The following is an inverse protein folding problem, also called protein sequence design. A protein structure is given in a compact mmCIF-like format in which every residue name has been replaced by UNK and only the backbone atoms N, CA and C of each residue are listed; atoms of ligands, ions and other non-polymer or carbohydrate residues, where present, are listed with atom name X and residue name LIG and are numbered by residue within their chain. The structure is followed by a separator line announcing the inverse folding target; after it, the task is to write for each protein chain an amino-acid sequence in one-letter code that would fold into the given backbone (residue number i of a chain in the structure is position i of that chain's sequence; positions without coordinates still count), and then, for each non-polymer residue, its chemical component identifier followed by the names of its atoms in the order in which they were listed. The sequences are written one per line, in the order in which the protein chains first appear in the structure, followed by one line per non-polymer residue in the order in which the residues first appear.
data_IF_423935156418
#
_entry.id   IF_423935156418
#
_cell.length_a   1.000
_cell.length_b   1.000
_cell.length_c   1.000
_cell.angle_alpha   90.00
_cell.angle_beta   90.00
_cell.angle_gamma   90.00
#
_symmetry.space_group_name_H-M   'P 1'
#
loop_
_entity.id
_entity.type
_entity.pdbx_description
1 polymer ?
#
# COMPACT_ATOMS: atom_id res chain seq x y z
N UNK A 1 -15.79 -26.32 -29.64
CA UNK A 1 -14.18 -26.00 -29.08
C UNK A 1 -13.57 -25.57 -28.94
N UNK A 2 -13.29 -24.84 -30.23
CA UNK A 2 -12.41 -23.72 -29.71
C UNK A 2 -13.17 -22.48 -28.95
N UNK A 3 -14.41 -22.27 -29.03
CA UNK A 3 -15.31 -20.75 -28.96
C UNK A 3 -15.35 -21.17 -27.29
N UNK A 4 -15.62 -22.52 -26.60
CA UNK A 4 -15.55 -22.84 -25.56
C UNK A 4 -14.50 -22.76 -24.83
N UNK A 5 -13.45 -22.85 -24.97
CA UNK A 5 -12.07 -22.97 -24.42
C UNK A 5 -11.65 -21.49 -24.54
N UNK A 6 -11.70 -20.76 -25.35
CA UNK A 6 -11.40 -19.24 -24.95
C UNK A 6 -12.55 -18.26 -24.13
N UNK A 7 -13.96 -18.80 -24.04
CA UNK A 7 -14.63 -18.35 -23.50
C UNK A 7 -14.00 -18.68 -21.82
N UNK A 8 -14.00 -20.06 -21.66
CA UNK A 8 -13.46 -20.43 -20.20
C UNK A 8 -12.17 -19.83 -19.85
N UNK A 9 -11.11 -19.46 -20.54
CA UNK A 9 -9.91 -18.92 -20.28
C UNK A 9 -10.15 -17.22 -19.67
N UNK A 10 -10.72 -16.93 -21.20
CA UNK A 10 -11.42 -15.19 -20.93
C UNK A 10 -12.00 -15.17 -19.21
N UNK A 11 -12.83 -15.99 -18.87
CA UNK A 11 -13.90 -16.02 -17.61
C UNK A 11 -12.57 -16.11 -16.54
N UNK A 12 -11.95 -17.18 -16.81
CA UNK A 12 -10.62 -17.13 -15.65
C UNK A 12 -9.54 -16.19 -15.14
N UNK A 13 -9.71 -15.35 -16.57
CA UNK A 13 -8.87 -13.68 -16.18
C UNK A 13 -9.60 -12.85 -15.31
N UNK A 14 -10.75 -12.85 -15.45
CA UNK A 14 -11.82 -11.76 -14.50
C UNK A 14 -11.96 -12.19 -13.73
N UNK A 15 -11.55 -11.44 -12.33
CA UNK A 15 -11.56 -12.15 -10.59
C UNK A 15 -12.55 -11.05 -10.14
N UNK A 16 -14.22 -11.40 -9.62
CA UNK A 16 -15.19 -10.36 -9.53
C UNK A 16 -14.45 -10.38 -8.16
N UNK A 17 -14.97 -8.98 -7.81
CA UNK A 17 -14.98 -8.19 -5.88
C UNK A 17 -15.70 -9.08 -5.55
N UNK A 18 -14.95 -9.51 -3.94
CA UNK A 18 -16.10 -10.08 -3.38
C UNK A 18 -17.08 -9.18 -2.43
N UNK A 19 -17.14 -8.11 -2.71
CA UNK A 19 -18.14 -7.40 -2.01
C UNK A 19 -19.04 -6.50 -2.63
N UNK A 20 -20.00 -6.63 -2.24
CA UNK A 20 -21.19 -5.81 -3.01
C UNK A 20 -20.91 -4.38 -3.17
N UNK A 21 -22.05 -3.80 -3.56
CA UNK A 21 -21.83 -2.17 -3.99
C UNK A 21 -22.32 -1.62 -2.78
N UNK A 22 -23.17 -2.26 -1.96
CA UNK A 22 -23.77 -1.34 -0.49
C UNK A 22 -22.35 -1.35 0.15
N UNK A 23 -21.70 -2.94 0.16
CA UNK A 23 -20.56 -2.90 1.74
C UNK A 23 -19.20 -2.13 0.95
N UNK A 24 -19.22 -2.05 -0.29
CA UNK A 24 -18.53 -1.16 -0.70
C UNK A 24 -18.05 0.34 -0.44
N UNK A 25 -19.68 0.94 -0.02
CA UNK A 25 -19.69 2.10 0.30
C UNK A 25 -19.89 2.48 1.50
N UNK A 26 -20.20 1.32 2.20
CA UNK A 26 -20.17 1.55 4.11
C UNK A 26 -18.78 1.49 4.68
N UNK A 27 -17.79 0.51 3.32
CA UNK A 27 -16.31 0.26 3.80
C UNK A 27 -15.52 2.07 3.61
N UNK A 28 -15.91 2.63 2.68
CA UNK A 28 -15.97 3.63 2.08
C UNK A 28 -15.83 4.80 3.57
N UNK A 29 -17.51 5.02 3.77
CA UNK A 29 -18.02 5.63 4.96
C UNK A 29 -16.60 5.08 5.88
N UNK A 30 -17.06 4.09 6.54
CA UNK A 30 -15.97 3.67 7.51
C UNK A 30 -14.48 3.83 7.99
N UNK A 31 -14.07 4.14 6.50
CA UNK A 31 -12.47 4.21 6.33
C UNK A 31 -12.83 5.75 6.04
N UNK A 32 -12.94 6.75 6.26
CA UNK A 32 -13.58 7.70 5.64
C UNK A 32 -13.51 8.73 7.03
N UNK A 33 -14.41 7.53 8.22
CA UNK A 33 -14.71 8.31 9.28
C UNK A 33 -13.11 7.96 10.45
N UNK A 34 -12.70 6.45 10.16
CA UNK A 34 -11.48 6.08 11.39
C UNK A 34 -10.47 7.11 10.52
N UNK A 35 -9.69 7.46 9.85
CA UNK A 35 -8.90 7.72 8.75
C UNK A 35 -8.95 9.36 9.28
N UNK A 36 -9.89 10.21 9.13
CA UNK A 36 -10.35 11.40 9.98
C UNK A 36 -10.19 11.67 11.66
N UNK A 37 -10.46 10.48 12.36
CA UNK A 37 -10.90 10.65 13.71
C UNK A 37 -8.70 9.98 14.17
N UNK A 38 -8.33 8.97 13.36
CA UNK A 38 -6.77 8.91 13.37
C UNK A 38 -6.08 9.68 13.35
N UNK A 39 -6.28 10.63 12.18
CA UNK A 39 -5.60 12.30 11.35
C UNK A 39 -5.56 13.33 12.78
N UNK A 40 -6.48 13.22 13.43
CA UNK A 40 -7.27 14.21 14.48
C UNK A 40 -6.03 14.01 15.55
N UNK A 41 -6.47 12.84 16.23
CA UNK A 41 -5.59 12.27 17.47
C UNK A 41 -3.70 12.05 17.62
N UNK A 42 -3.60 11.64 16.02
CA UNK A 42 -2.07 11.19 15.55
C UNK A 42 -1.61 12.68 15.61
N UNK A 43 -2.23 13.62 14.91
CA UNK A 43 -1.81 15.18 14.45
C UNK A 43 -0.46 16.28 15.12
N UNK A 44 -0.72 15.93 16.58
CA UNK A 44 0.31 16.53 17.35
C UNK A 44 1.74 15.77 17.25
N UNK A 45 1.70 14.13 17.30
CA UNK A 45 2.68 13.24 16.83
C UNK A 45 3.25 13.30 15.43
N UNK A 46 2.21 14.07 14.44
CA UNK A 46 2.56 14.31 13.11
C UNK A 46 3.78 15.37 12.80
N UNK A 47 2.71 16.58 13.78
CA UNK A 47 3.42 18.03 13.84
C UNK A 47 5.19 17.65 14.54
N UNK A 48 5.26 17.04 15.41
CA UNK A 48 6.62 16.60 16.26
C UNK A 48 7.59 15.89 14.90
N UNK A 49 7.50 14.73 14.48
CA UNK A 49 8.01 14.24 13.24
C UNK A 49 8.21 14.75 12.24
N UNK A 50 7.35 15.79 11.85
CA UNK A 50 7.42 16.79 10.90
C UNK A 50 8.65 18.01 10.96
N UNK A 51 9.20 18.70 12.37
CA UNK A 51 9.57 19.01 12.64
C UNK A 51 10.94 18.17 12.29
N UNK A 52 10.96 16.97 13.24
CA UNK A 52 12.39 16.52 13.70
C UNK A 52 13.03 15.97 12.35
N UNK A 53 12.28 16.06 11.25
CA UNK A 53 12.50 15.35 9.77
C UNK A 53 13.15 16.72 8.85
N UNK A 54 12.33 17.81 9.27
CA UNK A 54 12.74 19.19 8.93
C UNK A 54 14.25 19.61 9.46
N UNK A 55 14.50 19.74 10.25
CA UNK A 55 15.59 19.59 11.15
C UNK A 55 16.73 18.86 10.92
N UNK A 56 16.41 17.97 10.47
CA UNK A 56 17.71 16.40 10.85
C UNK A 56 18.90 17.28 9.22
N UNK A 57 18.17 17.43 8.07
CA UNK A 57 18.85 18.17 6.87
C UNK A 57 18.26 18.67 5.89
N UNK A 58 17.39 19.67 6.41
CA UNK A 58 16.69 21.04 6.01
C UNK A 58 15.75 20.72 5.00
N UNK A 59 15.82 19.34 4.47
CA UNK A 59 15.17 19.09 3.02
C UNK A 59 13.51 19.00 3.45
N UNK A 60 12.56 18.96 2.43
CA UNK A 60 11.56 18.42 2.96
C UNK A 60 10.94 17.48 3.47
N UNK A 61 10.17 17.67 4.52
CA UNK A 61 9.31 16.68 5.68
C UNK A 61 9.00 15.60 4.67
N UNK A 62 7.81 16.10 4.16
CA UNK A 62 6.80 15.18 3.45
C UNK A 62 7.49 14.88 1.74
N UNK A 63 7.36 13.72 2.20
CA UNK A 63 7.73 12.67 0.18
C UNK A 63 6.48 12.20 -0.38
N UNK A 64 6.83 12.63 -1.60
CA UNK A 64 5.22 12.51 -2.57
C UNK A 64 6.05 11.49 -3.73
N UNK A 65 5.01 10.54 -3.42
CA UNK A 65 5.78 9.29 -4.95
C UNK A 65 4.65 9.38 -5.79
N UNK A 66 4.28 8.99 -7.19
CA UNK A 66 3.21 8.98 -7.82
C UNK A 66 2.99 7.47 -7.55
N UNK A 67 1.83 6.70 -7.51
CA UNK A 67 1.72 5.49 -7.31
C UNK A 67 -0.04 5.30 -8.30
N UNK A 68 0.46 3.86 -8.96
CA UNK A 68 -0.78 3.80 -9.50
C UNK A 68 -2.78 2.94 -8.69
N UNK A 69 -3.62 3.85 -8.74
CA UNK A 69 -4.68 3.83 -8.01
C UNK A 69 -5.57 2.67 -8.17
N UNK A 70 -6.88 2.67 -7.83
CA UNK A 70 -7.91 2.78 -8.71
C UNK A 70 -8.34 3.12 -9.89
N UNK A 71 -9.03 1.89 -10.53
CA UNK A 71 -9.42 2.26 -12.19
C UNK A 71 -7.91 2.53 -12.54
N UNK A 72 -6.70 2.22 -12.56
CA UNK A 72 -5.32 2.94 -13.31
C UNK A 72 -4.95 3.70 -13.23
N UNK A 73 -5.81 4.93 -12.03
CA UNK A 73 -4.87 6.33 -12.15
C UNK A 73 -3.86 6.48 -11.13
N UNK A 74 -3.42 7.63 -11.80
CA UNK A 74 -1.94 8.03 -10.68
C UNK A 74 -2.60 8.86 -9.81
N UNK A 75 -1.95 8.50 -8.49
CA UNK A 75 -2.34 9.00 -7.70
C UNK A 75 -1.12 10.33 -6.87
N UNK A 76 -0.66 10.71 -5.69
CA UNK A 76 0.52 10.68 -5.31
C UNK A 76 0.26 9.96 -3.40
N UNK A 77 1.37 9.17 -3.57
CA UNK A 77 1.39 8.53 -1.68
C UNK A 77 2.10 9.66 -1.17
N UNK A 78 1.62 10.05 0.36
CA UNK A 78 2.13 10.51 1.14
C UNK A 78 2.86 9.93 1.96
N UNK A 79 4.47 10.58 2.59
CA UNK A 79 5.15 9.83 3.49
C UNK A 79 5.73 10.99 4.40
N UNK A 80 5.98 10.51 5.41
CA UNK A 80 7.67 11.22 5.81
C UNK A 80 9.05 10.98 5.62
N UNK A 81 9.41 11.58 5.23
CA UNK A 81 11.18 11.56 4.39
C UNK A 81 11.77 10.41 5.51
N UNK A 82 12.50 9.51 5.02
CA UNK A 82 13.06 8.50 5.73
C UNK A 82 14.40 8.29 4.74
N UNK A 83 14.60 8.76 3.79
CA UNK A 83 15.89 8.99 2.71
C UNK A 83 16.42 10.18 2.33
N UNK A 84 17.28 10.11 2.28
CA UNK A 84 18.06 11.35 1.88
C UNK A 84 17.44 12.26 1.01
N UNK A 85 17.77 13.15 0.56
CA UNK A 85 17.40 13.88 -0.66
C UNK A 85 17.59 13.45 -2.28
N UNK A 86 18.84 12.64 -2.23
CA UNK A 86 19.26 12.37 -3.44
C UNK A 86 19.42 11.05 -3.72
N UNK A 87 18.23 10.26 -2.78
CA UNK A 87 17.90 8.44 -2.35
C UNK A 87 17.84 7.70 -4.25
N UNK A 88 17.08 8.77 -4.74
CA UNK A 88 16.49 8.24 -6.01
C UNK A 88 17.41 8.99 -7.37
N UNK A 89 18.53 9.66 -7.53
CA UNK A 89 18.71 10.44 -8.28
C UNK A 89 19.38 9.12 -9.86
N UNK A 90 19.57 8.10 -9.12
CA UNK A 90 19.77 6.87 -10.07
C UNK A 90 18.60 6.25 -10.85
N UNK A 91 17.14 6.45 -10.10
CA UNK A 91 15.97 6.06 -10.50
C UNK A 91 15.24 4.96 -10.04
N UNK A 92 14.53 4.53 -9.85
CA UNK A 92 13.42 3.77 -8.99
C UNK A 92 14.34 2.48 -8.59
N UNK A 93 14.69 2.26 -7.07
CA UNK A 93 15.61 1.06 -6.83
C UNK A 93 14.60 0.60 -5.47
N UNK A 94 14.93 -1.11 -5.37
CA UNK A 94 14.10 -1.39 -4.22
C UNK A 94 14.52 -1.43 -3.21
N UNK A 95 13.98 -1.01 -2.10
CA UNK A 95 14.54 -1.04 -0.61
C UNK A 95 15.65 -2.06 0.06
N UNK A 96 16.52 -2.29 0.01
CA UNK A 96 17.37 -3.03 0.54
C UNK A 96 17.38 -2.90 2.19
N UNK A 97 16.87 -3.85 3.42
CA UNK A 97 16.19 -3.87 4.13
C UNK A 97 17.65 -4.25 5.30
N UNK A 98 18.46 -4.29 4.68
CA UNK A 98 19.70 -4.50 6.05
C UNK A 98 21.05 -4.26 6.27
N UNK A 99 20.84 -2.94 5.04
CA UNK A 99 21.98 -1.79 5.15
C UNK A 99 21.81 -0.95 4.13
N UNK A 100 20.51 -0.22 4.11
CA UNK A 100 20.08 0.81 2.95
C UNK A 100 20.99 2.30 3.56
N UNK A 101 22.07 2.63 3.03
CA UNK A 101 22.64 3.86 3.38
C UNK A 101 22.20 5.42 2.92
N UNK A 102 20.65 5.22 2.55
CA UNK A 102 19.85 5.82 1.72
C UNK A 102 19.24 6.68 3.04
N UNK A 103 19.14 6.00 3.93
CA UNK A 103 18.00 6.04 5.20
C UNK A 103 18.65 7.10 6.18
N UNK A 104 18.16 8.13 6.55
CA UNK A 104 18.57 9.14 7.98
C UNK A 104 18.42 8.56 8.87
N UNK A 105 18.84 8.94 10.19
CA UNK A 105 18.80 8.44 11.28
C UNK A 105 17.71 8.70 11.69
N UNK A 106 16.82 9.42 11.51
CA UNK A 106 15.32 9.64 12.32
C UNK A 106 14.82 8.84 11.42
N UNK A 107 14.50 8.70 9.66
CA UNK A 107 14.05 7.88 8.49
C UNK A 107 14.27 6.37 9.38
N UNK A 108 15.72 5.89 9.80
CA UNK A 108 15.31 4.68 10.33
C UNK A 108 14.42 4.02 11.55
N UNK A 109 14.44 5.24 12.06
CA UNK A 109 13.60 5.10 13.35
C UNK A 109 11.65 5.52 13.02
N UNK A 110 11.54 5.74 12.20
CA UNK A 110 10.36 6.11 11.56
C UNK A 110 10.19 5.13 10.68
N UNK A 111 11.13 4.49 9.88
CA UNK A 111 10.51 3.37 9.25
C UNK A 111 10.53 1.42 9.61
N UNK A 112 11.09 1.60 10.94
CA UNK A 112 11.13 0.68 11.87
C UNK A 112 9.74 0.64 12.53
N UNK A 113 9.25 2.02 12.75
CA UNK A 113 7.89 2.05 13.63
C UNK A 113 6.79 2.33 13.04
N UNK A 114 7.06 1.79 11.41
CA UNK A 114 6.25 2.42 10.03
C UNK A 114 5.43 3.94 10.58
N UNK A 115 6.05 4.24 11.45
CA UNK A 115 5.64 6.49 11.23
C UNK A 115 5.65 7.22 10.66
N UNK A 116 6.03 6.80 9.45
CA UNK A 116 6.71 7.20 8.02
C UNK A 116 5.70 7.12 7.14
N UNK A 117 4.90 6.07 7.64
CA UNK A 117 3.43 6.30 6.21
C UNK A 117 2.40 6.73 6.88
N UNK A 118 2.29 7.19 8.53
CA UNK A 118 1.35 8.13 8.77
C UNK A 118 0.52 9.33 7.74
N UNK A 119 1.30 9.87 7.11
CA UNK A 119 0.51 10.74 6.02
C UNK A 119 -0.16 10.32 5.00
N UNK A 120 -0.12 8.98 4.98
CA UNK A 120 -1.37 7.85 4.19
C UNK A 120 -2.76 8.33 4.29
N UNK A 121 -3.00 8.19 5.98
CA UNK A 121 -4.34 8.55 6.43
C UNK A 121 -4.83 9.93 5.76
N UNK A 122 -4.18 10.82 5.05
CA UNK A 122 -4.68 11.95 4.48
C UNK A 122 -4.85 11.50 3.08
N UNK A 123 -3.92 10.70 1.92
CA UNK A 123 -4.96 9.28 1.31
C UNK A 123 -6.17 9.13 1.25
N UNK A 124 -6.33 8.47 2.52
CA UNK A 124 -7.50 7.56 3.14
C UNK A 124 -8.70 8.36 2.77
N UNK A 125 -8.59 9.56 3.43
CA UNK A 125 -9.50 10.88 3.21
C UNK A 125 -9.99 11.44 1.94
N UNK A 126 -8.75 11.73 1.30
CA UNK A 126 -8.93 12.25 -0.30
C UNK A 126 -10.05 10.54 -1.21
N UNK A 127 -9.55 9.87 -0.37
CA UNK A 127 -10.56 8.48 -1.19
C UNK A 127 -9.69 7.82 -2.23
N UNK A 128 -8.29 8.29 -1.97
CA UNK A 128 -7.12 7.90 -3.26
C UNK A 128 -7.12 6.20 -2.70
N UNK A 129 -7.03 6.19 -1.26
CA UNK A 129 -6.61 5.18 -0.68
C UNK A 129 -7.65 4.24 0.35
N UNK A 130 -7.52 3.11 0.93
CA UNK A 130 -8.11 2.14 2.21
C UNK A 130 -7.23 1.91 2.94
N UNK A 131 -7.91 1.53 4.30
CA UNK A 131 -6.82 1.10 4.88
C UNK A 131 -6.80 -0.58 4.27
N UNK A 132 -7.47 -1.25 4.66
CA UNK A 132 -7.30 -2.52 3.39
C UNK A 132 -7.16 -2.22 2.32
N UNK A 133 -6.23 -2.97 1.36
CA UNK A 133 -6.34 -2.89 -0.19
C UNK A 133 -4.92 -3.48 -0.59
N UNK A 134 -5.03 -4.03 -1.56
CA UNK A 134 -3.76 -4.09 -2.63
C UNK A 134 -2.60 -2.83 -2.39
N UNK A 135 -1.38 -3.17 -2.05
CA UNK A 135 -0.21 -2.52 -1.47
C UNK A 135 -0.40 -1.19 -3.14
N UNK A 136 -0.59 -0.33 -3.37
CA UNK A 136 0.21 0.75 -4.40
C UNK A 136 1.42 0.88 -4.81
N UNK A 137 1.17 0.68 -6.03
CA UNK A 137 2.97 0.09 -7.16
C UNK A 137 3.33 1.69 -7.67
N UNK A 138 4.42 1.59 -8.07
CA UNK A 138 4.79 2.67 -9.50
C UNK A 138 4.65 1.75 -10.30
N UNK A 139 4.28 2.73 -11.88
CA UNK A 139 4.02 2.14 -12.93
C UNK A 139 4.86 1.27 -13.43
N UNK A 140 6.20 1.67 -13.31
CA UNK A 140 7.77 0.80 -13.40
C UNK A 140 7.56 -0.56 -13.29
N UNK A 141 6.91 -1.51 -11.67
CA UNK A 141 6.80 -2.59 -11.71
C UNK A 141 5.94 -2.95 -12.30
N UNK A 142 4.70 -2.18 -12.20
CA UNK A 142 3.10 -3.00 -13.02
C UNK A 142 3.40 -3.09 -13.65
N UNK A 143 4.15 -2.48 -14.92
CA UNK A 143 4.49 -3.06 -16.59
C UNK A 143 5.19 -4.18 -16.48
N UNK A 144 6.62 -4.27 -15.81
CA UNK A 144 6.86 -5.49 -15.66
C UNK A 144 6.33 -6.65 -14.68
N UNK A 145 5.11 -6.73 -13.49
CA UNK A 145 4.27 -7.50 -13.19
C UNK A 145 3.24 -7.85 -14.50
N UNK A 146 2.61 -6.96 -15.48
CA UNK A 146 1.90 -7.37 -15.83
C UNK A 146 2.24 -7.85 -17.21
N UNK A 147 3.72 -8.20 -17.72
CA UNK A 147 4.16 -8.57 -18.34
C UNK A 147 4.36 -10.28 -17.80
N UNK A 148 4.46 -10.52 -17.11
CA UNK A 148 4.55 -12.36 -16.20
C UNK A 148 3.32 -12.45 -16.00
N UNK A 149 2.37 -11.15 -15.45
CA UNK A 149 0.79 -11.95 -15.37
C UNK A 149 -0.09 -10.70 -15.11
N UNK A 150 -0.76 -10.53 -16.41
CA UNK A 150 -1.86 -9.75 -16.87
C UNK A 150 -3.02 -9.52 -15.70
N UNK A 151 -3.49 -10.97 -15.05
CA UNK A 151 -4.34 -10.68 -14.12
C UNK A 151 -4.15 -9.32 -13.31
N UNK A 152 -2.65 -8.49 -12.82
CA UNK A 152 -3.04 -7.52 -12.37
C UNK A 152 -4.03 -6.19 -12.11
N UNK A 153 -4.21 -6.28 -13.57
CA UNK A 153 -5.11 -5.47 -13.72
C UNK A 153 -6.71 -5.74 -13.07
N UNK A 154 -6.88 -6.44 -12.63
CA UNK A 154 -8.01 -6.92 -11.39
C UNK A 154 -7.74 -6.16 -10.43
N UNK A 155 -6.74 -5.76 -9.97
CA UNK A 155 -6.73 -5.11 -8.33
C UNK A 155 -6.92 -3.34 -8.51
N UNK A 156 -7.31 -3.37 -10.02
CA UNK A 156 -7.54 -1.45 -10.65
C UNK A 156 -9.27 -1.51 -10.01
N UNK A 157 -9.60 -3.02 -9.62
CA UNK A 157 -11.18 -2.50 -9.30
C UNK A 157 -11.62 -2.01 -7.65
N UNK A 158 -10.34 -2.02 -7.06
CA UNK A 158 -10.38 -1.39 -5.83
C UNK A 158 -9.07 -0.59 -5.33
N UNK A 159 -9.63 -0.07 -4.38
CA UNK A 159 -8.48 1.12 -3.73
C UNK A 159 -7.23 0.51 -3.19
N UNK A 160 -5.86 1.11 -3.76
CA UNK A 160 -4.71 0.43 -3.02
C UNK A 160 -4.95 0.72 -1.36
N UNK A 161 -4.73 -0.30 -0.73
CA UNK A 161 -4.59 -0.06 1.05
C UNK A 161 -3.12 0.82 1.54
N UNK A 162 -3.22 0.92 3.02
CA UNK A 162 -1.82 1.25 3.95
C UNK A 162 -1.77 0.21 4.51
N UNK A 163 -2.44 -1.17 4.28
CA UNK A 163 -2.02 -2.22 4.74
C UNK A 163 -2.80 -3.06 4.18
N UNK A 164 -2.08 -4.54 3.52
CA UNK A 164 -2.77 -5.33 2.47
C UNK A 164 -2.52 -6.91 3.36
N UNK A 165 -3.35 -8.06 2.93
CA UNK A 165 -3.66 -9.29 3.04
C UNK A 165 -1.65 -10.21 2.93
N UNK A 166 -1.34 -9.09 1.82
CA UNK A 166 0.17 -9.67 1.45
C UNK A 166 1.16 -9.09 1.98
N UNK A 167 1.09 -7.75 2.68
CA UNK A 167 2.08 -7.59 3.36
C UNK A 167 2.12 -8.18 4.86
N UNK A 168 0.64 -8.98 5.16
CA UNK A 168 0.90 -9.57 6.58
C UNK A 168 1.88 -10.99 6.33
N UNK A 169 1.64 -11.33 5.13
CA UNK A 169 2.29 -13.08 5.02
C UNK A 169 3.42 -13.23 3.79
N UNK A 170 3.31 -12.46 3.08
CA UNK A 170 4.49 -12.28 1.86
C UNK A 170 6.12 -11.65 2.09
N UNK A 171 6.32 -10.60 3.30
CA UNK A 171 6.99 -9.71 3.53
C UNK A 171 7.23 -9.10 2.75
N UNK A 172 8.99 -8.78 2.34
CA UNK A 172 9.13 -7.65 1.54
C UNK A 172 9.22 -8.08 -0.08
N UNK A 173 9.23 -7.39 -0.64
CA UNK A 173 9.35 -7.80 -2.61
C UNK A 173 10.02 -6.94 -2.89
N UNK A 174 11.23 -7.80 -3.04
CA UNK A 174 12.87 -7.19 -3.44
C UNK A 174 12.88 -8.08 -4.78
N UNK A 175 12.33 -9.31 -5.57
CA UNK A 175 11.95 -9.87 -6.27
C UNK A 175 10.83 -9.71 -7.35
N UNK A 176 10.91 -10.45 -8.77
CA UNK A 176 10.03 -10.86 -9.58
C UNK A 176 8.99 -11.43 -8.60
N UNK A 177 9.44 -12.66 -8.32
CA UNK A 177 9.03 -14.37 -7.35
C UNK A 177 7.97 -13.45 -6.41
N UNK A 178 8.57 -12.86 -5.22
CA UNK A 178 7.87 -12.10 -4.55
C UNK A 178 6.71 -10.88 -4.90
N UNK A 179 6.49 -10.91 -6.51
CA UNK A 179 6.03 -9.48 -6.63
C UNK A 179 4.74 -10.39 -7.26
N UNK A 180 4.78 -11.60 -7.70
CA UNK A 180 3.91 -12.13 -8.32
C UNK A 180 3.34 -13.22 -7.07
N UNK A 181 4.41 -13.58 -5.99
CA UNK A 181 3.35 -14.42 -5.19
C UNK A 181 2.27 -13.04 -4.08
N UNK A 182 2.88 -11.97 -4.18
CA UNK A 182 2.34 -10.90 -3.73
C UNK A 182 0.80 -10.28 -4.38
N UNK A 183 0.84 -10.37 -5.84
CA UNK A 183 -0.52 -10.47 -6.72
C UNK A 183 -0.86 -11.54 -6.29
N UNK A 184 -0.71 -13.22 -6.07
CA UNK A 184 -1.56 -14.34 -5.98
C UNK A 184 -2.20 -13.78 -4.52
N UNK A 185 -1.91 -12.89 -3.55
CA UNK A 185 -2.27 -12.83 -2.65
C UNK A 185 -3.65 -11.50 -2.72
N UNK A 186 -3.39 -10.62 -3.22
CA UNK A 186 -3.95 -9.53 -3.21
C UNK A 186 -4.72 -9.60 -4.45
N UNK A 187 -4.85 -10.66 -5.09
CA UNK A 187 -6.09 -11.44 -6.43
C UNK A 187 -6.77 -12.52 -5.37
N UNK A 188 -6.20 -12.83 -4.44
CA UNK A 188 -7.15 -13.75 -3.45
C UNK A 188 -8.18 -12.61 -2.09
N UNK A 189 -7.36 -11.91 -2.08
CA UNK A 189 -7.83 -11.19 -1.22
C UNK A 189 -8.75 -9.70 -1.70
N UNK A 190 -8.98 -9.80 -3.20
CA UNK A 190 -10.64 -8.87 -4.11
C UNK A 190 -11.30 -9.92 -4.11
N UNK A 191 -11.02 -11.34 -4.63
CA UNK A 191 -12.11 -12.43 -4.37
C UNK A 191 -12.85 -12.73 -3.07
N UNK A 192 -12.25 -12.84 -2.36
CA UNK A 192 -12.71 -13.00 -0.85
C UNK A 192 -12.93 -11.61 0.44
N UNK A 193 -12.58 -10.73 -0.13
CA UNK A 193 -12.53 -9.89 0.67
C UNK A 193 -14.25 -9.59 1.21
N UNK A 194 -14.29 -9.11 2.26
CA UNK A 194 -15.24 -9.00 3.13
C UNK A 194 -15.02 -8.20 5.01
N UNK A 195 -16.51 -7.71 5.56
CA UNK A 195 -16.03 -7.04 6.81
C UNK A 195 -14.76 -7.63 7.73
N UNK A 196 -15.43 -9.15 7.68
CA UNK A 196 -14.75 -10.01 8.87
C UNK A 196 -13.04 -10.48 8.06
N UNK A 197 -13.02 -10.08 7.31
CA UNK A 197 -11.81 -10.31 6.83
C UNK A 197 -10.66 -9.17 6.93
N UNK A 198 -11.14 -7.81 6.42
CA UNK A 198 -10.74 -6.31 6.67
C UNK A 198 -10.38 -6.54 8.38
N UNK A 199 -11.38 -6.41 8.80
CA UNK A 199 -11.23 -6.73 10.47
C UNK A 199 -9.90 -7.73 10.81
N UNK A 200 -10.16 -8.78 10.10
CA UNK A 200 -8.86 -9.57 10.62
C UNK A 200 -7.41 -9.02 10.42
N UNK A 201 -7.63 -8.84 8.84
CA UNK A 201 -5.96 -8.00 8.65
C UNK A 201 -5.98 -6.97 9.51
N UNK A 202 -6.88 -6.13 9.78
CA UNK A 202 -6.40 -4.79 10.55
C UNK A 202 -6.23 -5.13 11.75
N UNK A 203 -6.84 -5.83 12.88
CA UNK A 203 -6.47 -6.53 13.87
C UNK A 203 -5.26 -7.18 14.09
N UNK A 204 -4.58 -7.88 12.86
CA UNK A 204 -3.20 -8.88 12.81
C UNK A 204 -2.23 -7.85 12.16
N UNK A 205 -2.61 -6.32 12.05
CA UNK A 205 -1.56 -5.73 11.39
C UNK A 205 -1.34 -5.07 12.36
N UNK A 206 -2.43 -4.39 13.13
CA UNK A 206 -1.99 -3.57 14.57
C UNK A 206 -1.06 -4.70 16.04
N UNK A 207 -1.57 -5.84 15.96
CA UNK A 207 -0.70 -6.58 17.01
C UNK A 207 0.91 -6.55 16.37
N UNK A 208 0.82 -6.70 15.17
CA UNK A 208 1.96 -6.69 14.48
C UNK A 208 2.78 -5.48 15.10
N UNK A 209 2.71 -4.42 14.61
CA UNK A 209 2.95 -3.32 14.60
C UNK A 209 3.22 -2.73 16.19
N UNK A 210 2.48 -3.14 17.34
CA UNK A 210 2.28 -3.01 18.86
C UNK A 210 3.50 -4.27 19.04
N UNK A 211 3.61 -5.11 18.78
CA UNK A 211 4.67 -6.24 18.87
C UNK A 211 5.92 -5.96 18.77
N UNK A 212 6.14 -4.96 17.77
CA UNK A 212 7.60 -4.94 16.73
C UNK A 212 7.91 -6.01 15.78
N UNK A 213 7.35 -6.82 15.37
CA UNK A 213 7.26 -8.56 14.55
C UNK A 213 6.95 -7.51 13.29
N UNK A 214 8.19 -6.75 12.69
CA UNK A 214 8.38 -6.16 11.58
C UNK A 214 8.05 -7.60 10.07
N UNK A 215 7.68 -7.03 9.15
CA UNK A 215 7.02 -7.66 8.33
C UNK A 215 8.09 -7.97 8.04
#
# INVERSE_FOLDING_TARGET
LLSRGLGDVYKRQVIADGMSAMERNVKRAGDFLLAAISLLLVSPLMLLIYIMVRCEDGGPAIFKQERIGRFGRPFNIYKFRSMTVDAEKNGPQLCSHKKDKRLTRIGKFLRKHHLDELPQLWNVICGDMSFIGPRPERKFYIDQIMECDPRYKNLYQIRPGVTSYATLYNGYTDTMEKMLRRLDMDLYYLEHRSWWFDARILGKTFIKIIFGRVF
#
